data_IF_908589779229
#
_entry.id   IF_908589779229
#
_cell.length_a   1.000
_cell.length_b   1.000
_cell.length_c   1.000
_cell.angle_alpha   90.00
_cell.angle_beta   90.00
_cell.angle_gamma   90.00
#
_symmetry.space_group_name_H-M   'P 1'
#
loop_
_entity.id
_entity.type
_entity.pdbx_description
1 polymer ?
#
# COMPACT_ATOMS: atom_id res chain seq x y z
N UNK A 1 -7.51 -10.82 2.02
CA UNK A 1 -8.36 -10.45 3.21
C UNK A 1 -6.90 -9.22 3.77
N UNK A 2 -7.87 -8.38 4.05
CA UNK A 2 -7.06 -7.00 4.87
C UNK A 2 -7.55 -7.44 6.69
N UNK A 3 -6.38 -6.68 7.38
CA UNK A 3 -6.47 -5.75 8.60
C UNK A 3 -7.20 -4.43 8.59
N UNK A 4 -7.22 -4.02 9.74
CA UNK A 4 -7.45 -2.62 9.95
C UNK A 4 -6.52 -1.95 9.84
N UNK A 5 -5.70 -1.00 9.15
CA UNK A 5 -4.34 -0.14 9.24
C UNK A 5 -4.92 1.11 10.90
N UNK A 6 -4.23 1.07 11.61
CA UNK A 6 -4.20 2.04 12.36
C UNK A 6 -3.45 3.36 11.31
N UNK A 7 -4.31 4.39 11.25
CA UNK A 7 -3.81 4.93 10.52
C UNK A 7 -3.13 6.40 11.74
N UNK A 8 -1.58 6.58 12.13
CA UNK A 8 -0.95 7.28 12.78
C UNK A 8 -0.87 8.77 11.43
N UNK A 9 -1.71 9.72 11.46
CA UNK A 9 -1.47 10.41 10.57
C UNK A 9 -0.30 11.45 11.81
N UNK A 10 0.90 11.61 11.16
CA UNK A 10 2.34 12.13 11.52
C UNK A 10 1.81 13.80 10.76
N UNK A 11 0.99 14.48 11.17
CA UNK A 11 1.05 15.72 10.93
C UNK A 11 2.18 16.59 11.35
N UNK A 12 3.38 16.47 10.54
CA UNK A 12 3.57 17.97 10.77
C UNK A 12 3.35 18.82 10.18
N UNK A 13 2.29 19.57 11.02
CA UNK A 13 2.17 20.78 9.96
C UNK A 13 3.47 21.90 10.45
N UNK A 14 3.55 22.86 9.40
CA UNK A 14 4.99 23.41 9.58
C UNK A 14 5.17 24.23 10.20
N UNK A 15 4.03 24.81 11.24
CA UNK A 15 4.29 25.85 12.10
C UNK A 15 3.30 25.37 13.43
N UNK A 16 3.12 24.29 13.93
CA UNK A 16 2.36 24.48 14.91
C UNK A 16 2.76 23.03 15.33
N UNK A 17 3.82 22.55 16.32
CA UNK A 17 4.30 21.19 16.31
C UNK A 17 2.91 20.48 16.54
N UNK A 18 4.00 18.97 16.01
CA UNK A 18 3.17 17.46 16.14
C UNK A 18 1.84 17.39 16.89
N UNK A 19 0.90 17.42 16.24
CA UNK A 19 -0.22 16.48 16.65
C UNK A 19 -0.17 15.23 15.72
N UNK A 20 -0.16 14.52 16.63
CA UNK A 20 0.16 12.73 16.04
C UNK A 20 -1.54 12.75 16.22
N UNK A 21 -2.36 12.22 15.56
CA UNK A 21 -3.50 12.46 15.69
C UNK A 21 -4.18 10.78 15.03
N UNK A 22 -3.61 9.78 15.21
CA UNK A 22 -4.24 8.08 15.78
C UNK A 22 -5.92 8.22 15.38
N UNK A 23 -6.26 8.47 13.88
CA UNK A 23 -7.53 8.01 13.33
C UNK A 23 -7.72 6.83 13.19
N UNK A 24 -8.58 5.45 14.26
CA UNK A 24 -8.61 4.63 13.90
C UNK A 24 -10.22 4.59 12.67
N UNK A 25 -9.95 5.50 11.47
CA UNK A 25 -10.69 5.50 10.79
C UNK A 25 -11.02 4.15 9.70
N UNK A 26 -12.26 2.95 10.71
CA UNK A 26 -12.75 1.77 9.92
C UNK A 26 -12.96 2.26 8.71
N UNK A 27 -12.35 2.94 7.68
CA UNK A 27 -11.98 2.77 6.12
C UNK A 27 -12.40 1.10 6.11
N UNK A 28 -13.36 1.24 4.63
CA UNK A 28 -13.53 0.16 3.77
C UNK A 28 -12.14 -0.44 2.84
N UNK A 29 -11.31 -1.18 3.83
CA UNK A 29 -9.77 -1.65 3.07
C UNK A 29 -9.91 -2.51 1.71
N UNK A 30 -11.13 -3.46 1.88
CA UNK A 30 -11.66 -3.98 0.34
C UNK A 30 -12.57 -3.73 -0.14
N UNK A 31 -13.09 -3.15 -1.46
CA UNK A 31 -13.99 -2.99 -2.01
C UNK A 31 -14.26 -4.00 -3.09
N UNK A 32 -15.58 -4.11 -3.40
CA UNK A 32 -16.06 -5.24 -4.42
C UNK A 32 -15.94 -4.22 -5.69
N UNK A 33 -15.82 -4.72 -6.74
CA UNK A 33 -15.34 -4.38 -8.09
C UNK A 33 -16.64 -5.09 -9.10
N UNK A 34 -17.07 -4.50 -9.76
CA UNK A 34 -18.42 -4.92 -10.70
C UNK A 34 -19.82 -5.82 -9.55
N UNK A 35 -20.54 -5.82 -10.50
CA UNK A 35 -21.78 -6.48 -9.37
C UNK A 35 -21.88 -8.05 -8.98
N UNK A 36 -21.31 -8.75 -10.30
CA UNK A 36 -20.94 -10.28 -11.17
C UNK A 36 -19.92 -10.49 -11.15
N UNK A 37 -18.79 -9.81 -11.11
CA UNK A 37 -17.43 -9.74 -11.26
C UNK A 37 -16.80 -10.68 -10.50
N UNK A 38 -15.81 -11.43 -10.36
CA UNK A 38 -14.86 -11.76 -9.49
C UNK A 38 -13.70 -10.90 -9.02
N UNK A 39 -13.87 -9.90 -9.15
CA UNK A 39 -13.00 -8.80 -8.70
C UNK A 39 -13.10 -8.05 -7.67
N UNK A 40 -11.99 -7.27 -7.07
CA UNK A 40 -12.08 -6.92 -6.14
C UNK A 40 -10.89 -5.87 -5.77
N UNK A 41 -10.99 -4.68 -4.99
CA UNK A 41 -9.61 -3.77 -4.84
C UNK A 41 -9.31 -4.04 -3.41
N UNK A 42 -7.78 -4.18 -3.10
CA UNK A 42 -7.52 -3.68 -1.32
C UNK A 42 -6.78 -2.16 -1.75
N UNK A 43 -6.77 -1.47 -0.76
CA UNK A 43 -5.90 -0.23 -0.43
C UNK A 43 -5.20 -0.06 0.61
N UNK A 44 -4.11 0.24 0.51
CA UNK A 44 -2.95 0.65 1.54
C UNK A 44 -2.63 2.16 0.92
N UNK A 45 -1.79 2.69 2.32
CA UNK A 45 -1.32 3.85 2.34
C UNK A 45 -2.34 5.33 2.55
N UNK A 46 -2.35 5.88 1.88
CA UNK A 46 -3.75 7.27 1.45
C UNK A 46 -4.86 6.88 2.16
N UNK A 47 -5.33 7.22 3.04
CA UNK A 47 -7.00 6.82 3.13
C UNK A 47 -8.16 7.80 2.24
N UNK A 48 -7.47 8.89 1.60
CA UNK A 48 -7.66 9.66 1.19
C UNK A 48 -7.37 10.67 -0.22
N UNK A 49 -8.10 10.84 -1.48
CA UNK A 49 -6.94 11.89 -2.53
C UNK A 49 -8.39 13.21 -1.75
N UNK A 50 -7.55 14.51 -1.70
CA UNK A 50 -8.54 15.92 -1.77
C UNK A 50 -9.60 15.65 -0.62
N UNK A 51 -9.31 15.15 0.49
CA UNK A 51 -10.87 14.89 1.25
C UNK A 51 -11.68 13.99 0.78
N UNK A 52 -11.50 13.02 0.05
CA UNK A 52 -12.34 12.21 -0.32
C UNK A 52 -11.77 10.87 -0.50
N UNK A 53 -12.57 9.74 0.29
CA UNK A 53 -11.95 8.17 0.65
C UNK A 53 -11.50 8.01 -0.55
N UNK A 54 -10.73 7.06 -0.74
CA UNK A 54 -9.83 6.04 -1.64
C UNK A 54 -11.31 4.59 -2.21
N UNK A 55 -12.07 4.54 -1.25
CA UNK A 55 -12.95 3.55 -0.88
C UNK A 55 -13.86 4.27 -1.88
N UNK A 56 -14.39 5.46 -1.70
CA UNK A 56 -15.47 6.18 -3.02
C UNK A 56 -15.33 6.20 -4.07
N UNK A 57 -14.33 6.60 -4.55
CA UNK A 57 -13.54 6.61 -5.86
C UNK A 57 -13.67 4.95 -6.21
N UNK A 58 -13.16 3.60 -5.48
CA UNK A 58 -13.41 2.43 -6.12
C UNK A 58 -14.51 2.33 -6.11
N UNK A 59 -16.00 2.58 -5.19
CA UNK A 59 -17.25 2.32 -5.86
C UNK A 59 -17.40 3.57 -6.99
N UNK A 60 -17.08 4.17 -7.40
CA UNK A 60 -16.90 4.68 -8.92
C UNK A 60 -16.72 3.61 -9.88
N UNK A 61 -15.22 3.34 -9.46
CA UNK A 61 -14.89 2.44 -10.58
C UNK A 61 -15.90 1.13 -11.02
N UNK A 62 -16.15 0.38 -9.68
CA UNK A 62 -16.96 -0.69 -9.52
C UNK A 62 -17.85 -0.23 -10.44
N UNK A 63 -18.82 1.35 -10.17
CA UNK A 63 -20.10 1.59 -11.12
C UNK A 63 -19.40 1.72 -12.91
N UNK A 64 -18.46 1.91 -12.85
CA UNK A 64 -18.01 2.27 -14.37
C UNK A 64 -17.85 1.08 -14.84
N UNK A 65 -17.42 -0.29 -14.37
CA UNK A 65 -17.19 -1.70 -14.56
C UNK A 65 -18.38 -2.19 -15.01
N UNK A 66 -19.65 -1.97 -14.08
CA UNK A 66 -20.96 -2.88 -14.38
C UNK A 66 -21.11 -1.79 -15.58
N UNK A 67 -21.10 -0.83 -16.17
CA UNK A 67 -21.68 -0.21 -16.98
C UNK A 67 -20.88 -0.77 -18.90
N UNK A 68 -19.23 -0.79 -18.48
CA UNK A 68 -19.10 -1.47 -19.68
C UNK A 68 -19.19 -3.06 -19.52
N UNK A 69 -19.16 -3.32 -20.63
CA UNK A 69 -19.29 -4.95 -21.01
C UNK A 69 -18.09 -5.42 -21.36
N UNK A 70 -17.38 -4.81 -22.00
CA UNK A 70 -15.92 -5.11 -21.83
C UNK A 70 -14.85 -5.07 -20.76
N UNK A 71 -15.33 -4.69 -19.47
CA UNK A 71 -14.71 -4.91 -18.77
C UNK A 71 -15.00 -6.37 -17.81
N UNK A 72 -14.76 -7.51 -18.83
CA UNK A 72 -14.75 -8.83 -17.96
C UNK A 72 -13.58 -9.50 -18.30
N UNK A 73 -12.59 -9.32 -18.15
CA UNK A 73 -11.50 -9.83 -17.97
C UNK A 73 -10.21 -8.98 -16.62
N UNK A 74 -8.94 -9.31 -16.49
CA UNK A 74 -8.63 -9.01 -15.71
C UNK A 74 -7.45 -7.42 -16.43
N UNK A 75 -6.88 -6.95 -17.26
CA UNK A 75 -6.68 -6.16 -17.31
C UNK A 75 -7.51 -5.07 -17.90
N UNK A 76 -9.24 -5.11 -18.15
CA UNK A 76 -9.79 -4.15 -18.71
C UNK A 76 -10.47 -3.70 -16.90
N UNK A 77 -10.60 -4.60 -16.20
CA UNK A 77 -10.76 -3.97 -14.80
C UNK A 77 -9.63 -3.63 -14.01
N UNK A 78 -8.39 -3.54 -14.08
CA UNK A 78 -7.26 -2.93 -13.87
C UNK A 78 -7.41 -1.76 -13.59
N UNK A 79 -7.37 -1.22 -15.14
CA UNK A 79 -7.61 -0.25 -16.07
C UNK A 79 -8.35 0.60 -15.54
N UNK A 80 -9.45 0.46 -15.57
CA UNK A 80 -10.97 0.90 -14.97
C UNK A 80 -10.55 1.84 -13.12
N UNK A 81 -9.97 0.77 -12.94
CA UNK A 81 -9.51 1.21 -11.32
C UNK A 81 -8.18 2.14 -11.57
N UNK A 82 -7.27 2.24 -12.50
CA UNK A 82 -6.08 3.27 -12.46
C UNK A 82 -6.70 4.62 -12.90
N UNK A 83 -7.70 4.60 -14.15
CA UNK A 83 -8.22 5.68 -14.29
C UNK A 83 -8.96 6.53 -13.61
N UNK A 84 -10.11 5.74 -12.47
CA UNK A 84 -10.65 6.22 -11.91
C UNK A 84 -9.77 7.05 -10.58
N UNK A 85 -8.37 6.79 -10.16
CA UNK A 85 -7.81 6.80 -9.35
C UNK A 85 -7.03 7.92 -10.12
N UNK A 86 -5.76 8.09 -10.95
CA UNK A 86 -4.76 8.70 -11.72
C UNK A 86 -5.41 10.06 -11.54
N UNK A 87 -6.17 10.34 -12.50
CA UNK A 87 -6.42 12.37 -12.32
C UNK A 87 -6.69 12.95 -11.50
N UNK A 88 -7.63 11.93 -10.27
CA UNK A 88 -7.71 12.87 -8.95
C UNK A 88 -6.34 12.84 -8.01
N UNK A 89 -5.20 11.63 -8.20
CA UNK A 89 -4.01 12.10 -7.38
C UNK A 89 -2.99 12.51 -8.43
N UNK A 90 -3.08 12.60 -9.41
CA UNK A 90 -2.20 13.88 -10.47
C UNK A 90 -2.48 15.16 -9.95
N UNK A 91 -3.84 15.70 -9.96
CA UNK A 91 -4.42 16.77 -9.35
C UNK A 91 -4.14 17.57 -7.56
N UNK A 92 -3.82 16.04 -6.50
CA UNK A 92 -2.99 16.56 -5.47
C UNK A 92 -1.74 16.73 -5.53
N UNK A 93 -1.44 15.90 -6.42
CA UNK A 93 -0.09 15.82 -6.31
C UNK A 93 0.36 17.40 -6.85
N UNK A 94 -0.39 18.31 -7.89
CA UNK A 94 -0.42 19.34 -7.94
C UNK A 94 -0.43 20.81 -7.11
N UNK A 95 -2.00 20.25 -6.71
CA UNK A 95 -2.39 21.29 -5.31
C UNK A 95 -0.70 21.20 -4.41
N UNK A 96 -0.34 19.65 -3.64
CA UNK A 96 0.96 20.03 -3.29
C UNK A 96 2.44 20.54 -3.53
N UNK A 97 2.45 20.33 -5.00
CA UNK A 97 4.08 21.27 -5.46
C UNK A 97 3.41 22.65 -5.72
N UNK A 98 2.20 22.67 -5.66
CA UNK A 98 1.84 24.42 -5.48
C UNK A 98 2.20 24.92 -3.98
N UNK A 99 1.49 24.75 -3.14
CA UNK A 99 1.82 24.97 -1.69
C UNK A 99 3.28 25.07 -1.51
N UNK A 100 3.83 24.19 -1.22
CA UNK A 100 5.41 24.48 -1.14
C UNK A 100 6.21 25.08 -2.19
N UNK A 101 5.77 25.23 -3.12
CA UNK A 101 6.28 26.33 -3.67
C UNK A 101 6.15 27.32 -3.56
N UNK A 102 4.81 28.17 -3.11
CA UNK A 102 4.49 29.17 -2.35
C UNK A 102 5.26 29.44 -1.47
N UNK A 103 5.47 28.02 -0.10
CA UNK A 103 5.99 28.50 0.58
C UNK A 103 7.53 28.25 0.77
N UNK A 104 8.45 27.86 -0.05
CA UNK A 104 9.45 28.01 -0.11
C UNK A 104 9.96 29.15 -0.87
N UNK A 105 9.14 29.98 -2.02
CA UNK A 105 9.00 31.57 -2.88
C UNK A 105 9.06 32.27 -1.29
N UNK A 106 8.54 32.40 -0.44
CA UNK A 106 8.66 33.61 0.45
C UNK A 106 10.42 33.90 0.85
N UNK A 107 10.97 35.09 1.15
CA UNK A 107 12.06 35.85 0.70
C UNK A 107 13.45 35.57 1.39
N UNK A 108 12.93 35.24 3.11
CA UNK A 108 14.10 34.04 3.85
C UNK A 108 14.08 33.09 3.87
N UNK A 109 12.80 32.34 2.92
CA UNK A 109 13.13 30.69 2.54
C UNK A 109 14.09 30.48 1.43
N UNK A 110 13.63 31.51 0.29
CA UNK A 110 14.14 31.73 -0.96
C UNK A 110 15.96 32.28 -0.54
N UNK A 111 16.08 32.86 0.32
CA UNK A 111 17.63 33.12 0.28
C UNK A 111 18.46 32.07 0.90
N UNK A 112 17.71 31.28 2.22
CA UNK A 112 18.42 30.18 2.38
C UNK A 112 18.48 28.66 1.38
N UNK A 113 17.54 28.83 0.44
CA UNK A 113 17.67 27.89 -0.60
C UNK A 113 18.78 28.50 -1.74
N UNK A 114 18.48 29.51 -1.55
CA UNK A 114 19.94 30.09 -2.91
C UNK A 114 21.15 29.95 -1.94
N UNK A 115 21.35 30.22 -1.23
CA UNK A 115 22.84 29.81 -0.52
C UNK A 115 23.18 28.19 -0.41
N UNK A 116 22.62 27.07 -0.09
CA UNK A 116 22.69 25.90 -0.49
C UNK A 116 22.72 25.67 -1.84
N UNK A 117 21.52 25.96 -3.34
CA UNK A 117 21.95 26.25 -4.50
C UNK A 117 23.86 26.21 -5.19
N UNK A 118 23.69 27.65 -4.46
CA UNK A 118 24.81 28.01 -4.62
C UNK A 118 26.10 27.66 -4.58
N UNK A 119 26.41 27.18 -3.35
CA UNK A 119 27.48 25.82 -3.01
C UNK A 119 27.57 24.80 -3.36
N UNK A 120 26.24 24.15 -4.30
CA UNK A 120 26.22 23.02 -5.14
C UNK A 120 26.19 23.17 -6.63
N UNK A 121 26.28 24.62 -7.06
CA UNK A 121 27.10 24.80 -8.22
C UNK A 121 25.47 25.22 -9.47
N UNK A 122 24.51 25.44 -8.42
CA UNK A 122 23.01 25.79 -8.98
C UNK A 122 22.82 27.00 -8.97
N UNK A 123 22.50 28.18 -10.26
CA UNK A 123 21.97 29.37 -10.11
C UNK A 123 20.67 29.50 -9.10
N UNK A 124 21.04 30.60 -8.69
CA UNK A 124 20.27 31.09 -7.42
C UNK A 124 18.47 31.17 -8.42
N UNK A 125 17.76 30.76 -7.85
CA UNK A 125 16.16 31.22 -7.36
C UNK A 125 15.49 32.81 -7.32
N UNK A 126 14.81 32.87 -8.38
CA UNK A 126 13.99 34.45 -8.39
C UNK A 126 13.29 34.11 -7.15
N UNK A 127 12.36 32.48 -7.59
CA UNK A 127 11.16 32.33 -6.75
C UNK A 127 11.39 30.65 -7.23
N UNK A 128 10.70 29.79 -6.62
CA UNK A 128 10.44 27.99 -6.52
C UNK A 128 8.79 27.93 -7.65
N UNK A 129 9.47 27.40 -8.50
CA UNK A 129 8.65 27.08 -9.12
C UNK A 129 7.77 25.54 -8.61
N UNK A 130 6.63 24.76 -9.07
CA UNK A 130 6.33 23.91 -8.78
C UNK A 130 7.02 23.08 -9.53
N UNK A 131 7.29 22.71 -10.33
CA UNK A 131 7.62 22.01 -11.29
C UNK A 131 9.71 21.35 -10.58
N UNK A 132 9.86 21.99 -9.57
CA UNK A 132 10.97 22.52 -9.40
C UNK A 132 10.77 21.19 -7.69
N UNK A 133 9.62 20.75 -7.28
CA UNK A 133 9.47 20.65 -6.00
C UNK A 133 9.30 18.71 -6.34
N UNK A 134 10.05 18.01 -5.79
CA UNK A 134 9.91 16.77 -5.77
C UNK A 134 9.16 15.94 -4.98
N UNK A 135 8.85 14.91 -5.75
CA UNK A 135 7.72 13.79 -4.73
C UNK A 135 8.09 12.41 -4.91
N UNK A 136 8.70 11.95 -3.51
CA UNK A 136 9.35 11.12 -3.26
C UNK A 136 8.79 9.78 -4.25
N UNK A 137 9.47 8.64 -4.83
CA UNK A 137 8.63 7.90 -5.37
C UNK A 137 8.67 7.91 -6.28
N UNK A 138 8.70 9.03 -7.33
CA UNK A 138 8.08 9.56 -8.53
C UNK A 138 9.05 8.92 -9.61
N UNK A 139 8.70 8.28 -10.64
CA UNK A 139 9.49 8.32 -11.74
C UNK A 139 10.44 8.90 -12.49
N UNK A 140 9.87 10.31 -12.38
CA UNK A 140 10.93 11.15 -13.56
C UNK A 140 10.87 12.31 -12.38
N UNK A 141 11.50 12.19 -11.62
CA UNK A 141 11.68 13.66 -10.53
C UNK A 141 12.39 14.98 -11.10
N UNK A 142 12.19 15.79 -10.62
CA UNK A 142 12.89 17.18 -11.58
C UNK A 142 14.61 17.15 -11.66
N UNK A 143 14.93 17.50 -12.73
CA UNK A 143 16.44 17.60 -12.96
C UNK A 143 17.09 18.41 -11.61
N UNK A 144 16.50 19.31 -11.32
CA UNK A 144 17.06 20.39 -10.17
C UNK A 144 16.30 20.45 -9.02
N UNK A 145 15.86 19.82 -8.36
CA UNK A 145 14.71 19.47 -6.72
C UNK A 145 15.33 20.61 -5.95
N UNK A 146 14.48 21.46 -5.36
CA UNK A 146 14.96 22.52 -4.72
C UNK A 146 14.23 22.23 -2.86
N UNK A 147 13.30 21.04 -3.19
CA UNK A 147 12.79 20.10 -2.03
C UNK A 147 12.00 18.50 -2.50
N UNK A 148 12.30 17.48 -1.54
CA UNK A 148 11.95 16.86 -1.63
C UNK A 148 10.34 16.41 -0.76
N UNK A 149 9.28 16.33 -1.29
CA UNK A 149 8.21 15.55 -0.44
C UNK A 149 7.91 14.82 -0.23
N UNK A 150 8.52 14.08 1.10
CA UNK A 150 8.11 12.37 1.36
C UNK A 150 6.26 12.11 0.99
N UNK A 151 6.18 11.51 0.61
CA UNK A 151 4.29 11.74 0.87
C UNK A 151 4.11 10.01 0.79
N UNK A 152 3.42 9.47 1.76
CA UNK A 152 2.93 8.18 2.15
C UNK A 152 2.31 7.57 0.45
N UNK A 153 2.52 6.62 -0.31
CA UNK A 153 2.53 5.74 -1.73
C UNK A 153 1.03 5.73 -1.11
N UNK A 154 0.02 5.73 -2.17
CA UNK A 154 -1.01 5.22 -2.07
C UNK A 154 -1.38 3.67 -3.20
N UNK A 155 -1.18 2.51 -2.80
CA UNK A 155 -1.07 1.35 -3.32
C UNK A 155 -2.58 0.93 -3.20
N UNK A 156 -3.14 0.36 -4.69
CA UNK A 156 -4.38 -0.40 -4.73
C UNK A 156 -4.12 -2.15 -5.42
N UNK A 157 -4.56 -2.63 -4.69
CA UNK A 157 -3.96 -4.17 -5.03
C UNK A 157 -5.55 -4.40 -5.71
N UNK A 158 -5.63 -4.82 -7.16
CA UNK A 158 -6.60 -5.25 -7.44
C UNK A 158 -6.28 -6.60 -7.65
N UNK A 159 -7.61 -7.90 -6.95
CA UNK A 159 -7.75 -9.09 -7.01
C UNK A 159 -8.84 -9.25 -8.56
N UNK A 160 -8.56 -10.62 -9.24
CA UNK A 160 -9.50 -10.50 -10.33
C UNK A 160 -9.75 -12.14 -10.23
N UNK A 161 -10.24 -13.15 -10.64
CA UNK A 161 -10.25 -14.29 -11.05
C UNK A 161 -11.26 -14.47 -12.00
N UNK A 162 -10.74 -14.74 -13.06
CA UNK A 162 -11.64 -14.63 -14.26
C UNK A 162 -11.03 -15.80 -15.10
N UNK A 163 -12.15 -16.58 -15.87
CA UNK A 163 -11.70 -18.12 -16.43
C UNK A 163 -10.73 -17.72 -17.57
N UNK A 164 -10.72 -16.49 -18.57
CA UNK A 164 -9.35 -16.77 -19.22
C UNK A 164 -8.08 -16.26 -18.63
N UNK A 165 -7.79 -15.52 -17.53
CA UNK A 165 -7.18 -15.17 -17.09
C UNK A 165 -6.62 -15.94 -15.96
N UNK A 166 -7.34 -16.77 -15.02
CA UNK A 166 -6.90 -17.32 -13.81
C UNK A 166 -7.02 -16.37 -12.68
N UNK A 167 -6.44 -16.69 -11.85
CA UNK A 167 -6.06 -16.06 -10.43
C UNK A 167 -4.72 -14.87 -10.31
N UNK A 168 -5.30 -13.41 -10.69
CA UNK A 168 -4.55 -12.69 -10.68
C UNK A 168 -4.50 -11.67 -9.68
N UNK A 169 -3.25 -11.40 -9.60
CA UNK A 169 -3.15 -9.53 -8.35
C UNK A 169 -2.21 -8.87 -9.20
N UNK A 170 -2.98 -7.41 -9.18
CA UNK A 170 -2.15 -6.54 -9.73
C UNK A 170 -2.01 -4.92 -8.94
N UNK A 171 -1.00 -5.07 -8.24
CA UNK A 171 -0.35 -3.80 -7.62
C UNK A 171 -0.50 -2.38 -8.30
N UNK A 172 -0.82 -1.41 -8.30
CA UNK A 172 -1.45 -0.12 -8.74
C UNK A 172 -0.46 1.34 -7.57
N UNK A 173 0.85 1.83 -8.22
CA UNK A 173 1.28 2.37 -6.69
C UNK A 173 1.39 4.01 -7.59
N UNK A 174 0.77 4.97 -6.52
CA UNK A 174 0.76 6.16 -6.68
C UNK A 174 2.04 7.16 -5.60
N UNK A 175 2.56 8.14 -5.93
CA UNK A 175 3.31 8.39 -7.33
C UNK A 175 3.94 7.55 -8.25
N UNK A 176 3.67 7.88 -9.28
CA UNK A 176 4.38 7.22 -10.63
C UNK A 176 3.67 6.20 -11.33
N UNK A 177 2.74 5.77 -11.02
CA UNK A 177 1.66 4.94 -12.07
C UNK A 177 1.73 3.76 -12.25
N UNK A 178 2.62 2.90 -11.00
CA UNK A 178 3.20 1.43 -11.41
C UNK A 178 2.75 0.80 -11.08
N UNK A 179 2.30 -0.38 -12.29
CA UNK A 179 1.56 -1.06 -12.66
C UNK A 179 2.97 -2.79 -12.40
N UNK A 180 2.26 -3.51 -11.08
CA UNK A 180 3.23 -4.85 -11.06
C UNK A 180 2.07 -5.76 -11.01
N UNK A 181 2.42 -6.92 -11.58
CA UNK A 181 1.67 -7.77 -11.01
C UNK A 181 2.53 -8.81 -10.09
N UNK A 182 1.91 -8.69 -9.08
CA UNK A 182 2.05 -9.35 -7.71
C UNK A 182 1.90 -11.09 -7.77
N UNK A 183 0.83 -11.80 -8.60
CA UNK A 183 1.20 -13.42 -8.54
C UNK A 183 1.59 -13.68 -9.94
N UNK A 184 2.83 -13.98 -10.08
CA UNK A 184 3.37 -14.13 -11.70
C UNK A 184 4.28 -15.69 -11.43
N UNK A 185 3.64 -16.39 -10.81
CA UNK A 185 3.86 -17.87 -10.03
C UNK A 185 3.36 -18.79 -9.37
N UNK A 186 4.09 -19.74 -9.12
CA UNK A 186 3.27 -21.22 -8.24
C UNK A 186 2.81 -21.20 -6.53
N UNK A 187 3.95 -19.76 -6.16
CA UNK A 187 3.06 -19.63 -5.06
C UNK A 187 1.73 -18.86 -5.12
N UNK A 188 1.03 -19.20 -4.25
CA UNK A 188 -0.62 -19.48 -4.21
C UNK A 188 -0.73 -17.84 -2.87
N UNK A 189 0.34 -17.67 -1.94
CA UNK A 189 0.06 -17.02 -1.48
C UNK A 189 1.02 -15.54 -1.23
N UNK A 190 -0.25 -14.42 -1.09
CA UNK A 190 0.57 -13.07 -1.46
C UNK A 190 0.24 -12.43 -0.15
N UNK A 191 1.25 -11.63 0.76
CA UNK A 191 0.65 -10.24 1.70
C UNK A 191 1.58 -9.37 1.42
N UNK A 192 0.81 -8.36 2.13
CA UNK A 192 1.15 -6.55 1.93
C UNK A 192 0.96 -6.53 3.60
N UNK A 193 1.82 -5.66 3.95
CA UNK A 193 2.15 -4.79 5.08
C UNK A 193 2.84 -5.37 6.57
N UNK A 194 2.50 -4.64 7.16
CA UNK A 194 3.21 -5.15 8.57
C UNK A 194 2.66 -6.45 8.78
N UNK A 195 3.91 -7.16 9.49
CA UNK A 195 3.57 -8.97 9.77
C UNK A 195 4.09 -9.87 9.25
N UNK A 196 4.25 -9.44 7.95
CA UNK A 196 4.88 -10.24 6.94
C UNK A 196 6.21 -10.90 7.67
N UNK A 197 6.67 -10.66 8.59
CA UNK A 197 7.73 -11.41 8.97
C UNK A 197 7.06 -12.17 9.97
N UNK A 198 6.34 -12.16 10.04
CA UNK A 198 5.65 -13.05 11.43
C UNK A 198 4.88 -14.13 10.31
N UNK A 199 4.30 -14.19 9.34
CA UNK A 199 3.83 -14.65 8.17
C UNK A 199 5.03 -15.63 7.29
N UNK A 200 6.00 -15.04 7.42
CA UNK A 200 7.14 -15.40 6.93
C UNK A 200 7.71 -16.80 7.79
N UNK A 201 7.92 -16.17 9.27
CA UNK A 201 8.25 -17.67 9.82
C UNK A 201 7.49 -18.37 10.39
N UNK A 202 6.18 -17.98 10.37
CA UNK A 202 5.13 -19.32 10.46
C UNK A 202 5.19 -20.28 9.20
N UNK A 203 5.23 -19.62 8.15
CA UNK A 203 5.07 -20.30 6.28
C UNK A 203 6.35 -21.09 6.66
N UNK A 204 7.10 -20.49 6.73
CA UNK A 204 9.02 -20.97 5.87
C UNK A 204 10.01 -21.29 6.95
N UNK A 205 9.66 -21.38 8.12
CA UNK A 205 10.28 -21.38 9.71
C UNK A 205 10.92 -20.32 9.42
N UNK A 206 11.45 -19.35 9.08
CA UNK A 206 12.05 -18.45 9.26
C UNK A 206 12.14 -17.00 8.72
N UNK A 207 12.70 -16.01 8.83
CA UNK A 207 12.66 -14.46 8.16
C UNK A 207 13.48 -14.11 7.61
N UNK A 208 13.48 -14.08 5.86
CA UNK A 208 14.81 -13.73 5.10
C UNK A 208 15.13 -12.05 5.81
N UNK A 209 14.35 -11.15 5.73
CA UNK A 209 14.42 -10.05 6.70
C UNK A 209 15.95 -9.67 7.20
N UNK A 210 15.96 -10.77 8.30
CA UNK A 210 16.98 -10.57 8.82
C UNK A 210 18.54 -10.93 8.01
N UNK A 211 18.41 -11.33 7.00
CA UNK A 211 20.06 -11.83 6.30
C UNK A 211 20.07 -10.20 5.77
N UNK A 212 19.26 -9.38 5.66
CA UNK A 212 19.06 -8.17 4.77
C UNK A 212 19.93 -7.01 5.77
N UNK A 213 19.83 -6.78 6.77
CA UNK A 213 20.09 -6.16 8.04
C UNK A 213 21.26 -6.18 8.28
N UNK A 214 22.49 -6.45 8.12
CA UNK A 214 23.99 -6.86 8.70
C UNK A 214 24.92 -5.95 7.98
N UNK A 215 24.66 -4.77 7.88
CA UNK A 215 25.38 -3.93 6.97
C UNK A 215 26.74 -3.15 8.07
N UNK A 216 26.19 -3.50 9.34
CA UNK A 216 26.73 -2.59 10.70
C UNK A 216 27.53 -3.99 11.41
N UNK A 217 27.30 -4.88 11.11
CA UNK A 217 28.03 -5.84 12.02
C UNK A 217 29.00 -6.95 11.71
N UNK A 218 29.70 -6.66 10.86
CA UNK A 218 31.07 -7.27 10.02
C UNK A 218 29.89 -8.40 8.89
N UNK A 219 28.82 -8.16 8.73
CA UNK A 219 28.68 -8.89 7.27
C UNK A 219 29.46 -9.40 6.31
N UNK A 220 28.70 -10.85 5.71
CA UNK A 220 29.50 -10.94 4.68
C UNK A 220 29.58 -10.83 3.68
N UNK A 221 30.38 -10.53 3.32
CA UNK A 221 30.23 -9.62 1.61
C UNK A 221 29.44 -9.60 0.87
N UNK A 222 29.10 -8.82 -0.24
CA UNK A 222 27.79 -8.74 -1.00
C UNK A 222 27.36 -10.36 -1.51
N UNK A 223 28.50 -11.09 -1.96
CA UNK A 223 28.40 -12.13 -2.92
C UNK A 223 28.32 -13.44 -1.73
N UNK A 224 28.91 -13.38 -1.03
CA UNK A 224 28.80 -14.01 0.24
C UNK A 224 27.16 -14.13 0.91
N UNK A 225 26.87 -13.39 1.41
CA UNK A 225 25.06 -13.01 1.41
C UNK A 225 24.04 -13.30 0.15
N UNK A 226 24.42 -12.89 -1.07
CA UNK A 226 23.99 -13.41 -1.53
C UNK A 226 23.92 -15.14 -1.98
N UNK A 227 24.63 -15.82 -1.35
CA UNK A 227 25.14 -16.68 -1.74
C UNK A 227 24.27 -17.90 -0.43
N UNK A 228 24.49 -17.46 0.67
CA UNK A 228 23.69 -17.66 2.05
C UNK A 228 22.06 -17.59 1.71
N UNK A 229 21.47 -15.99 0.97
CA UNK A 229 20.44 -16.27 0.44
C UNK A 229 20.07 -17.13 -0.25
N UNK A 230 20.63 -17.28 -1.24
CA UNK A 230 20.46 -18.51 -1.96
C UNK A 230 20.17 -20.00 -1.88
N UNK A 231 21.79 -20.27 -0.65
CA UNK A 231 21.49 -21.32 -0.33
C UNK A 231 20.00 -21.54 0.59
N UNK A 232 19.36 -20.47 1.26
CA UNK A 232 18.62 -20.59 2.47
C UNK A 232 17.32 -20.55 1.36
N UNK A 233 17.25 -19.81 0.36
CA UNK A 233 16.19 -19.93 -0.24
C UNK A 233 15.60 -21.32 -1.21
N UNK A 234 17.01 -22.19 -1.61
CA UNK A 234 16.80 -23.04 -2.13
C UNK A 234 16.37 -24.30 -0.43
N UNK A 235 17.09 -24.27 0.65
CA UNK A 235 16.45 -25.13 1.69
C UNK A 235 15.16 -24.77 2.12
N UNK A 236 14.99 -23.36 2.10
CA UNK A 236 13.52 -22.86 2.24
C UNK A 236 12.45 -23.76 1.86
N UNK A 237 12.47 -24.11 0.50
CA UNK A 237 11.72 -24.54 -0.24
C UNK A 237 11.75 -26.13 0.52
N UNK A 238 12.65 -27.18 1.25
CA UNK A 238 12.38 -28.12 1.91
C UNK A 238 12.06 -28.14 3.11
N UNK A 239 11.78 -26.75 4.04
CA UNK A 239 11.31 -26.84 5.01
C UNK A 239 9.76 -26.20 4.97
N UNK A 240 9.52 -26.01 4.03
CA UNK A 240 8.27 -25.11 3.98
C UNK A 240 7.02 -25.49 4.68
N UNK A 241 6.33 -24.80 5.37
CA UNK A 241 5.42 -25.69 6.06
C UNK A 241 4.79 -26.45 4.78
N UNK A 242 4.37 -27.98 4.85
CA UNK A 242 3.39 -28.46 3.78
C UNK A 242 2.35 -28.29 3.42
N UNK A 243 1.61 -26.76 3.39
CA UNK A 243 0.63 -26.39 3.23
C UNK A 243 -0.01 -26.75 2.13
N UNK A 244 -0.92 -27.51 1.52
CA UNK A 244 -1.66 -27.59 0.09
C UNK A 244 -2.30 -27.09 -0.41
N UNK A 245 -1.74 -24.97 0.01
CA UNK A 245 -2.40 -24.42 -0.47
C UNK A 245 -3.42 -24.27 -1.77
N UNK A 246 -2.90 -25.25 -2.76
CA UNK A 246 -3.19 -25.13 -3.77
C UNK A 246 -4.49 -26.28 -3.87
N UNK A 247 -4.91 -27.35 -2.56
CA UNK A 247 -5.76 -28.29 -2.84
C UNK A 247 -6.56 -27.83 -1.78
N UNK A 248 -6.46 -26.96 -0.97
CA UNK A 248 -7.04 -26.29 0.28
C UNK A 248 -8.37 -26.29 -0.01
N UNK A 249 -9.49 -27.39 1.02
CA UNK A 249 -11.09 -26.99 0.79
C UNK A 249 -11.19 -25.24 0.59
N UNK A 250 -12.27 -24.61 0.10
CA UNK A 250 -12.21 -23.66 0.29
C UNK A 250 -12.57 -22.94 2.14
N UNK A 251 -13.24 -23.78 2.76
CA UNK A 251 -13.30 -23.25 4.18
C UNK A 251 -11.97 -23.03 4.67
N UNK A 252 -11.20 -24.03 4.83
CA UNK A 252 -9.90 -24.60 5.67
C UNK A 252 -9.06 -23.06 4.98
N UNK A 253 -9.21 -23.09 3.77
CA UNK A 253 -8.73 -21.82 2.84
C UNK A 253 -8.95 -20.12 3.43
N UNK A 254 -10.11 -20.07 3.90
CA UNK A 254 -10.92 -18.89 4.81
C UNK A 254 -10.45 -19.07 6.70
N UNK A 255 -10.19 -20.05 6.66
CA UNK A 255 -9.89 -20.10 8.43
C UNK A 255 -8.22 -19.97 8.38
N UNK A 256 -7.73 -20.36 7.78
CA UNK A 256 -5.84 -20.21 7.20
C UNK A 256 -5.93 -18.67 6.81
N UNK A 257 -6.56 -18.16 6.15
CA UNK A 257 -6.38 -16.74 5.43
C UNK A 257 -6.75 -15.95 7.18
N UNK A 258 -7.58 -16.23 7.89
CA UNK A 258 -8.20 -15.48 8.59
C UNK A 258 -7.06 -15.96 10.10
N UNK A 259 -6.27 -16.92 10.01
CA UNK A 259 -5.32 -17.47 11.41
C UNK A 259 -4.21 -16.36 10.94
N UNK A 260 -3.96 -16.46 9.65
CA UNK A 260 -2.41 -15.49 9.09
C UNK A 260 -2.90 -14.39 9.61
N UNK A 261 -3.97 -13.83 8.92
CA UNK A 261 -4.10 -12.23 9.11
C UNK A 261 -4.06 -12.22 11.05
N UNK A 262 -4.95 -12.69 11.66
CA UNK A 262 -5.02 -12.73 13.66
C UNK A 262 -3.04 -12.80 13.83
N UNK A 263 -2.77 -13.76 13.14
CA UNK A 263 -1.12 -14.09 13.62
C UNK A 263 0.03 -12.44 13.23
N UNK A 264 -0.60 -12.22 12.05
CA UNK A 264 -0.37 -10.04 11.82
C UNK A 264 -0.54 -9.57 12.66
N UNK A 265 -1.97 -9.38 12.91
CA UNK A 265 -2.50 -8.75 13.74
C UNK A 265 -1.61 -8.37 15.74
N UNK A 266 -1.53 -9.78 15.64
CA UNK A 266 -0.84 -10.29 16.94
C UNK A 266 0.78 -9.92 16.87
N UNK A 267 1.27 -10.21 16.17
CA UNK A 267 2.84 -9.63 15.44
C UNK A 267 2.78 -7.92 16.08
N UNK A 268 1.62 -7.36 15.43
CA UNK A 268 2.37 -6.06 15.21
C UNK A 268 1.36 -5.19 16.69
N UNK A 269 0.77 -5.91 17.63
CA UNK A 269 0.55 -5.47 18.56
C UNK A 269 1.52 -5.13 19.78
N UNK A 270 2.43 -6.37 19.51
CA UNK A 270 3.66 -6.52 19.93
C UNK A 270 4.79 -6.03 19.74
N UNK A 271 4.88 -6.21 18.75
CA UNK A 271 6.48 -5.25 18.30
C UNK A 271 6.44 -4.08 18.76
N UNK A 272 8.12 -3.28 18.75
CA UNK A 272 7.98 -1.89 19.04
C UNK A 272 7.71 -0.87 17.69
N UNK A 273 7.44 0.17 17.77
CA UNK A 273 6.93 1.27 17.40
C UNK A 273 5.29 1.09 16.58
N UNK A 274 4.54 1.91 16.29
CA UNK A 274 3.40 1.80 16.03
C UNK A 274 2.48 0.74 15.27
N UNK A 275 1.73 0.46 15.85
CA UNK A 275 0.83 -0.82 14.99
C UNK A 275 0.34 -0.26 13.62
N UNK A 276 0.95 -1.09 12.25
CA UNK A 276 0.57 -0.86 11.37
C UNK A 276 -0.91 -1.79 11.05
N UNK A 277 -1.31 -2.86 11.45
CA UNK A 277 -2.47 -3.58 11.36
C UNK A 277 -3.02 -4.18 12.61
N UNK A 278 -4.55 -4.16 12.69
CA UNK A 278 -4.98 -4.21 14.16
C UNK A 278 -6.44 -4.96 13.22
N UNK A 279 -7.18 -4.58 14.56
CA UNK A 279 -9.07 -4.71 14.29
C UNK A 279 -9.62 -5.89 13.77
N UNK A 280 -10.81 -5.54 13.72
CA UNK A 280 -11.63 -6.88 12.79
C UNK A 280 -11.04 -7.03 11.58
N UNK A 281 -10.88 -8.55 11.26
CA UNK A 281 -10.48 -9.11 9.81
C UNK A 281 -11.54 -8.37 8.67
N UNK A 282 -11.75 -8.37 7.61
CA UNK A 282 -12.27 -8.23 6.38
C UNK A 282 -11.38 -9.40 5.61
N UNK A 283 -12.95 -10.62 4.80
CA UNK A 283 -12.37 -11.68 4.24
C UNK A 283 -13.49 -11.46 3.21
N UNK A 284 -13.10 -11.10 2.08
CA UNK A 284 -13.63 -11.58 0.61
C UNK A 284 -13.07 -12.52 -0.27
N UNK A 285 -14.04 -13.83 -0.73
CA UNK A 285 -13.77 -14.47 -1.58
C UNK A 285 -14.26 -14.64 -2.88
N UNK A 286 -13.20 -14.97 -3.74
CA UNK A 286 -14.02 -14.89 -5.13
C UNK A 286 -13.70 -15.84 -5.98
N UNK A 287 -14.33 -16.32 -6.84
CA UNK A 287 -14.65 -17.60 -7.15
C UNK A 287 -14.96 -17.58 -8.72
N UNK A 288 -14.57 -18.39 -9.49
CA UNK A 288 -15.06 -18.14 -11.31
C UNK A 288 -16.73 -17.69 -11.07
N UNK A 289 -16.95 -16.69 -11.81
CA UNK A 289 -18.31 -16.01 -11.86
C UNK A 289 -18.61 -15.30 -11.03
N UNK A 290 -18.17 -15.41 -9.62
CA UNK A 290 -18.86 -14.44 -8.53
C UNK A 290 -17.57 -14.32 -7.39
N UNK A 291 -18.45 -13.56 -6.33
CA UNK A 291 -17.36 -13.17 -5.04
C UNK A 291 -18.58 -13.29 -3.36
N UNK A 292 -18.07 -13.57 -2.35
CA UNK A 292 -19.14 -13.66 -1.32
C UNK A 292 -17.89 -13.32 -0.47
N UNK A 293 -18.97 -12.45 0.78
CA UNK A 293 -18.22 -11.44 1.53
C UNK A 293 -18.35 -12.84 2.88
N UNK A 294 -17.36 -13.59 3.35
CA UNK A 294 -17.48 -14.26 4.39
C UNK A 294 -16.94 -13.37 6.10
N UNK A 295 -16.61 -12.41 5.87
CA UNK A 295 -16.55 -11.40 7.10
C UNK A 295 -16.29 -9.95 6.31
N UNK A 296 -17.39 -9.10 6.51
CA UNK A 296 -17.40 -7.63 6.29
C UNK A 296 -17.31 -6.98 7.87
N UNK A 297 -16.97 -6.14 8.18
CA UNK A 297 -17.09 -5.02 8.65
C UNK A 297 -18.33 -4.17 8.55
N UNK A 298 -18.51 -4.00 9.52
CA UNK A 298 -20.04 -3.05 9.83
C UNK A 298 -19.67 -1.65 10.40
N UNK A 299 -19.40 -0.55 9.73
CA UNK A 299 -19.34 0.55 9.75
C UNK A 299 -20.38 1.33 10.51
N UNK A 300 -20.32 1.47 12.09
CA UNK A 300 -21.77 1.81 12.92
C UNK A 300 -21.28 3.40 12.43
N UNK A 301 -22.43 3.96 11.86
CA UNK A 301 -22.45 5.59 11.79
C UNK A 301 -22.62 6.65 13.03
N UNK A 302 -22.23 5.97 14.30
CA UNK A 302 -22.85 6.86 15.27
C UNK A 302 -21.56 7.25 16.05
N UNK A 303 -21.35 8.32 15.81
CA UNK A 303 -20.93 9.46 16.99
C UNK A 303 -20.49 8.21 17.86
N UNK A 304 -19.44 7.76 18.32
CA UNK A 304 -18.88 7.44 19.73
C UNK A 304 -18.77 8.27 20.57
N UNK A 305 -19.90 8.61 21.68
CA UNK A 305 -20.27 9.20 22.64
C UNK A 305 -19.04 8.57 23.50
N UNK A 306 -17.81 8.92 23.74
CA UNK A 306 -16.89 8.49 24.77
C UNK A 306 -17.76 8.07 25.85
N UNK A 307 -18.56 7.36 26.56
CA UNK A 307 -18.87 7.42 27.99
C UNK A 307 -17.30 7.35 28.60
N UNK A 308 -17.32 8.52 29.77
CA UNK A 308 -16.05 8.08 30.93
C UNK A 308 -16.81 7.32 31.52
N UNK A 309 -15.62 6.15 31.40
CA UNK A 309 -15.74 5.13 33.25
C UNK A 309 -14.64 5.16 33.65
#
# INVERSE_FOLDING_TARGET
>A
MCADSMLTLNGAHPLTNDHIETTFENAEKIAALGKKLPAAAMVSGAADIQGRLVSSFLRDASREINLDPNARNDAAVVQKVFETIDDPYAKMLDAVRNEFAKFYSQVDRLAEINVRRTSNGFPQLTEVRPEQIAISNEENPPADPVETVNLTPLTIVVCTYFEADGQRATELTWPGGRRRVCVPGPSPLWWWGSGGAAIARLMRGFDLSLLQDHSESGAPDAEEAKQVLDYAARFALAYLMPTPVQSMPLQDAIEFTEYLGQTACGYDRFKMGAAGVGGPLEILVLRRGHRKWVRRKRIHSGLATRSEE
#
